data_IF_808803985089
#
_entry.id   IF_808803985089
#
_cell.length_a   1.000
_cell.length_b   1.000
_cell.length_c   1.000
_cell.angle_alpha   90.00
_cell.angle_beta   90.00
_cell.angle_gamma   90.00
#
_symmetry.space_group_name_H-M   'P 1'
#
loop_
_entity.id
_entity.type
_entity.pdbx_description
1 polymer ?
#
# COMPACT_ATOMS: atom_id res chain seq x y z
N UNK A 1 -25.73 0.05 -37.65
CA UNK A 1 -26.57 0.58 -37.10
C UNK A 1 -25.50 0.70 -35.84
N UNK A 2 -25.06 1.69 -35.34
CA UNK A 2 -23.60 1.78 -34.18
C UNK A 2 -24.13 2.48 -33.13
N UNK A 3 -24.26 1.27 -31.99
CA UNK A 3 -25.28 1.61 -30.64
C UNK A 3 -23.83 2.27 -29.90
N UNK A 4 -23.62 3.86 -30.08
CA UNK A 4 -22.88 4.12 -29.11
C UNK A 4 -23.10 4.11 -27.54
N UNK A 5 -22.91 3.66 -26.86
CA UNK A 5 -23.46 3.86 -25.50
C UNK A 5 -22.42 5.26 -25.03
N UNK A 6 -23.63 6.07 -24.21
CA UNK A 6 -22.56 7.43 -24.20
C UNK A 6 -22.37 6.73 -22.14
N UNK A 7 -21.04 7.25 -22.25
CA UNK A 7 -20.12 7.10 -21.39
C UNK A 7 -20.62 7.98 -19.60
N UNK A 8 -21.94 7.95 -19.14
CA UNK A 8 -22.53 8.56 -18.53
C UNK A 8 -23.04 7.55 -16.97
N UNK A 9 -23.14 6.20 -17.69
CA UNK A 9 -23.21 5.10 -16.76
C UNK A 9 -22.43 4.88 -15.32
N UNK A 10 -21.19 5.18 -15.84
CA UNK A 10 -20.24 5.09 -14.54
C UNK A 10 -20.48 6.02 -13.04
N UNK A 11 -20.80 5.17 -12.34
CA UNK A 11 -21.10 5.79 -10.98
C UNK A 11 -19.90 6.14 -10.68
N UNK A 12 -20.22 7.00 -9.68
CA UNK A 12 -18.46 7.45 -8.67
C UNK A 12 -17.65 6.52 -8.74
N UNK A 13 -16.46 6.04 -9.19
CA UNK A 13 -15.23 5.24 -8.69
C UNK A 13 -14.67 5.59 -7.66
N UNK A 14 -15.31 4.54 -7.02
CA UNK A 14 -14.70 4.60 -5.31
C UNK A 14 -13.65 4.80 -5.11
N UNK A 15 -13.62 6.13 -4.04
CA UNK A 15 -12.04 6.60 -4.44
C UNK A 15 -11.25 5.73 -2.67
N UNK A 16 -12.22 4.42 -2.36
CA UNK A 16 -11.54 3.51 -1.03
C UNK A 16 -11.45 2.37 -1.86
N UNK A 17 -10.26 1.08 -1.36
CA UNK A 17 -10.61 -0.09 -1.39
C UNK A 17 -10.13 -0.38 -0.17
N UNK A 18 -10.81 -1.48 0.55
CA UNK A 18 -11.02 -2.15 1.74
C UNK A 18 -10.81 -3.61 1.66
N UNK A 19 -9.65 -4.53 2.11
CA UNK A 19 -9.92 -6.43 2.30
C UNK A 19 -9.48 -6.33 3.61
N UNK A 20 -10.03 -7.44 4.02
CA UNK A 20 -9.55 -8.24 5.52
C UNK A 20 -9.04 -9.58 4.74
N UNK A 21 -7.53 -9.97 5.30
CA UNK A 21 -6.74 -10.94 4.52
C UNK A 21 -6.07 -11.98 5.64
N UNK A 22 -6.05 -12.80 5.77
CA UNK A 22 -4.76 -13.54 6.24
C UNK A 22 -3.49 -13.87 5.02
N UNK A 23 -2.31 -12.76 5.41
CA UNK A 23 -1.30 -12.95 4.61
C UNK A 23 -1.11 -14.52 4.22
N UNK A 24 -0.45 -14.80 3.07
CA UNK A 24 0.67 -16.09 2.67
C UNK A 24 1.57 -15.45 1.48
N UNK A 25 2.37 -16.35 1.48
CA UNK A 25 3.17 -15.99 0.24
C UNK A 25 2.80 -15.36 -1.01
N UNK A 26 1.73 -16.07 -1.55
CA UNK A 26 1.05 -15.20 -2.63
C UNK A 26 0.06 -14.44 -2.70
N UNK A 27 -0.39 -13.62 -1.44
CA UNK A 27 -0.98 -12.46 -1.27
C UNK A 27 -0.45 -11.25 -1.71
N UNK A 28 1.12 -11.07 -2.05
CA UNK A 28 1.50 -10.05 -2.46
C UNK A 28 1.30 -9.57 -4.00
N UNK A 29 1.18 -10.91 -4.60
CA UNK A 29 0.88 -11.24 -6.36
C UNK A 29 -0.53 -10.37 -6.50
N UNK A 30 -1.32 -11.35 -5.48
CA UNK A 30 -3.07 -10.71 -5.95
C UNK A 30 -3.01 -9.39 -5.21
N UNK A 31 -2.56 -8.64 -4.29
CA UNK A 31 -2.68 -7.48 -3.98
C UNK A 31 -2.10 -6.19 -5.12
N UNK A 32 -0.75 -6.58 -5.65
CA UNK A 32 -0.38 -6.14 -6.89
C UNK A 32 -1.42 -5.59 -7.74
N UNK A 33 -2.00 -6.99 -8.08
CA UNK A 33 -3.33 -6.95 -9.07
C UNK A 33 -4.09 -5.64 -8.78
N UNK A 34 -4.65 -6.00 -7.68
CA UNK A 34 -6.31 -5.13 -7.14
C UNK A 34 -5.66 -3.85 -7.03
N UNK A 35 -4.19 -3.50 -6.81
CA UNK A 35 -3.73 -2.41 -6.90
C UNK A 35 -3.53 -1.66 -8.45
N UNK A 36 -2.94 -2.15 -8.96
CA UNK A 36 -2.79 -2.03 -10.54
C UNK A 36 -4.55 -1.31 -10.94
N UNK A 37 -5.28 -2.19 -10.43
CA UNK A 37 -6.65 -2.04 -10.96
C UNK A 37 -7.19 -0.94 -10.81
N UNK A 38 -6.76 -0.72 -9.31
CA UNK A 38 -7.73 1.02 -9.08
C UNK A 38 -6.71 1.47 -9.16
N UNK A 39 -5.36 1.65 -9.51
CA UNK A 39 -4.86 2.81 -10.36
C UNK A 39 -5.09 3.38 -11.70
N UNK A 40 -5.65 2.22 -12.40
CA UNK A 40 -5.77 2.83 -13.51
C UNK A 40 -7.57 2.99 -13.64
N UNK A 41 -8.39 2.86 -12.49
CA UNK A 41 -9.83 3.02 -12.49
C UNK A 41 -9.35 4.92 -12.29
N UNK A 42 -8.60 5.30 -11.49
CA UNK A 42 -7.95 6.48 -10.99
C UNK A 42 -7.15 7.36 -11.77
N UNK A 43 -6.79 7.27 -12.87
CA UNK A 43 -5.97 7.18 -13.77
C UNK A 43 -4.74 7.75 -12.95
N UNK A 44 -4.08 7.12 -12.30
CA UNK A 44 -2.56 7.32 -11.79
C UNK A 44 -1.91 6.09 -11.75
N UNK A 45 -1.56 5.29 -13.13
CA UNK A 45 -0.79 4.13 -13.53
C UNK A 45 0.89 4.70 -13.07
N UNK A 46 1.05 5.80 -13.53
CA UNK A 46 2.56 6.21 -12.77
C UNK A 46 3.13 5.80 -11.57
N UNK A 47 1.87 5.45 -10.52
CA UNK A 47 2.52 5.27 -9.34
C UNK A 47 2.23 3.66 -9.39
N UNK A 48 1.98 2.99 -9.99
CA UNK A 48 2.07 1.55 -10.49
C UNK A 48 2.86 0.57 -9.67
N UNK A 49 4.27 1.06 -10.31
CA UNK A 49 6.06 0.16 -9.41
C UNK A 49 6.04 0.70 -8.26
N UNK A 50 5.73 1.75 -7.71
CA UNK A 50 6.25 2.36 -7.06
C UNK A 50 5.25 2.04 -5.30
N UNK A 51 3.75 1.74 -6.05
CA UNK A 51 2.93 1.23 -4.86
C UNK A 51 3.09 -0.24 -5.14
N UNK A 52 3.25 -1.56 -5.68
CA UNK A 52 3.46 -2.56 -5.92
C UNK A 52 4.28 -2.85 -5.14
N UNK A 53 5.80 -2.44 -5.11
CA UNK A 53 6.76 -2.36 -4.00
C UNK A 53 6.55 -2.04 -2.97
N UNK A 54 6.13 -0.81 -2.21
CA UNK A 54 6.09 -0.65 -1.18
C UNK A 54 4.99 -1.59 -0.63
N UNK A 55 3.98 -2.01 -1.43
CA UNK A 55 2.52 -2.70 -0.97
C UNK A 55 3.35 -4.09 -0.70
N UNK A 56 4.25 -4.49 -1.75
CA UNK A 56 4.67 -5.72 -1.11
C UNK A 56 5.44 -6.18 -0.12
N UNK A 57 6.71 -4.74 0.25
CA UNK A 57 7.16 -4.84 1.68
C UNK A 57 6.13 -5.12 3.04
N UNK A 58 5.45 -4.16 2.41
CA UNK A 58 4.39 -3.91 3.98
C UNK A 58 3.68 -5.70 3.79
N UNK A 59 3.02 -6.11 2.88
CA UNK A 59 2.28 -7.59 2.82
C UNK A 59 3.73 -8.82 3.51
N UNK A 60 4.90 -8.68 3.03
CA UNK A 60 6.04 -9.26 3.61
C UNK A 60 6.06 -9.27 5.01
N UNK A 61 6.49 -8.07 5.32
CA UNK A 61 5.92 -7.89 6.95
C UNK A 61 4.68 -8.12 7.84
N UNK A 62 4.08 -8.41 7.35
CA UNK A 62 2.48 -9.23 7.80
C UNK A 62 2.98 -11.07 8.01
N UNK A 63 3.46 -11.07 6.69
CA UNK A 63 3.79 -12.64 6.46
C UNK A 63 4.90 -12.78 7.88
N UNK A 64 5.91 -11.80 8.19
CA UNK A 64 7.26 -12.21 8.61
C UNK A 64 6.56 -12.36 10.26
N UNK A 65 6.32 -11.01 10.39
CA UNK A 65 6.11 -10.32 12.03
C UNK A 65 4.93 -10.46 12.50
N UNK A 66 3.54 -11.04 11.91
CA UNK A 66 2.38 -11.32 12.35
C UNK A 66 1.70 -12.70 12.80
N UNK A 67 1.54 -12.66 13.85
CA UNK A 67 1.93 -14.48 14.10
C UNK A 67 0.46 -15.02 13.70
N UNK A 68 -0.51 -14.40 13.83
CA UNK A 68 -1.93 -15.01 12.67
C UNK A 68 -2.05 -14.29 11.36
N UNK A 69 -1.01 -14.26 10.77
CA UNK A 69 -0.61 -13.05 9.30
C UNK A 69 -2.16 -12.15 8.82
N UNK A 70 -2.77 -12.09 10.20
CA UNK A 70 -4.33 -11.44 9.75
C UNK A 70 -4.03 -9.53 9.61
N UNK A 71 -4.05 -9.23 8.50
CA UNK A 71 -3.90 -8.04 8.63
C UNK A 71 -5.62 -7.45 7.72
N UNK A 72 -5.48 -6.19 7.55
CA UNK A 72 -6.22 -5.48 6.66
C UNK A 72 -5.82 -4.07 6.02
N UNK A 73 -5.78 -4.29 4.73
CA UNK A 73 -5.30 -3.53 3.57
C UNK A 73 -6.30 -2.99 3.09
N UNK A 74 -6.12 -1.27 2.86
CA UNK A 74 -6.63 0.17 2.58
C UNK A 74 -5.90 0.37 2.12
N UNK A 75 -6.82 0.94 0.73
CA UNK A 75 -6.16 1.87 -0.47
C UNK A 75 -6.71 2.88 -0.75
N UNK A 76 -6.48 4.18 -0.06
CA UNK A 76 -7.45 5.28 -0.25
C UNK A 76 -6.57 6.17 -1.63
N UNK A 77 -7.33 6.57 -2.43
CA UNK A 77 -7.09 7.89 -3.65
C UNK A 77 -7.25 9.01 -2.51
N UNK A 78 -5.96 10.05 -2.97
CA UNK A 78 -5.77 11.23 -2.18
C UNK A 78 -5.81 12.61 -3.71
N UNK A 79 -6.23 13.46 -2.68
CA UNK A 79 -6.35 14.64 -4.24
C UNK A 79 -4.91 14.51 -4.88
N UNK A 80 -3.54 14.16 -4.29
CA UNK A 80 -2.81 14.46 -5.50
C UNK A 80 -1.91 13.39 -5.01
N UNK A 81 -2.33 11.75 -5.09
CA UNK A 81 -2.28 10.38 -4.81
C UNK A 81 -2.78 9.34 -4.57
N UNK A 82 -2.01 8.79 -3.81
CA UNK A 82 -2.73 7.25 -2.92
C UNK A 82 -2.15 6.95 -1.58
N UNK A 83 -2.85 6.89 -0.71
CA UNK A 83 -2.82 6.44 0.66
C UNK A 83 -2.60 4.88 0.94
N UNK A 84 -1.66 4.29 1.19
CA UNK A 84 -2.11 2.48 1.64
C UNK A 84 -1.72 2.40 2.70
N UNK A 85 -2.86 1.80 3.64
CA UNK A 85 -2.58 1.11 5.09
C UNK A 85 -2.79 -0.27 4.74
N UNK A 86 -1.95 -0.94 5.67
CA UNK A 86 -1.88 -2.28 6.35
C UNK A 86 -2.24 -1.90 7.49
N UNK A 87 -2.98 -2.67 8.71
CA UNK A 87 -3.66 -3.09 10.03
C UNK A 87 -3.28 -4.14 10.01
N UNK A 88 -2.53 -4.77 11.64
CA UNK A 88 -2.41 -5.77 11.74
C UNK A 88 -2.62 -5.73 13.58
N UNK A 89 -2.79 -6.63 14.15
CA UNK A 89 -2.90 -6.98 15.50
C UNK A 89 -1.65 -7.10 16.33
N UNK A 90 -0.27 -7.18 15.55
CA UNK A 90 0.84 -7.25 16.24
C UNK A 90 1.52 -5.73 16.93
N UNK A 91 1.66 -5.60 18.50
CA UNK A 91 1.68 -4.22 18.89
C UNK A 91 3.88 -3.85 18.51
N UNK A 92 4.21 -5.02 17.63
CA UNK A 92 5.62 -5.15 17.51
C UNK A 92 5.87 -4.00 16.44
N UNK A 93 6.32 -2.60 17.14
CA UNK A 93 7.08 -1.81 15.81
C UNK A 93 7.72 -2.21 15.31
N UNK A 94 7.69 -1.92 13.47
CA UNK A 94 8.59 -1.97 12.48
C UNK A 94 10.46 -1.91 13.59
N UNK A 95 11.34 -1.84 13.37
CA UNK A 95 12.54 -1.93 13.95
C UNK A 95 12.99 -0.86 12.82
N UNK A 96 13.67 0.44 13.19
CA UNK A 96 14.46 1.49 12.11
C UNK A 96 15.40 0.72 11.88
N UNK A 97 16.01 1.20 10.49
CA UNK A 97 17.12 0.49 10.09
C UNK A 97 18.61 1.44 10.77
N UNK A 98 18.54 2.28 11.11
CA UNK A 98 19.30 2.93 12.30
C UNK A 98 20.10 1.81 13.15
N UNK A 99 19.34 0.87 13.44
CA UNK A 99 19.49 0.03 14.83
C UNK A 99 19.84 -1.79 14.48
N UNK A 100 19.76 -1.55 13.21
CA UNK A 100 20.20 -3.20 12.10
C UNK A 100 21.42 -2.90 12.04
N UNK A 101 22.29 -4.46 12.33
CA UNK A 101 23.17 -4.69 11.54
C UNK A 101 23.14 -4.85 9.84
N UNK A 102 24.77 -4.00 9.53
CA UNK A 102 24.38 -4.29 7.68
C UNK A 102 23.86 -5.23 7.20
N UNK A 103 24.27 -6.50 8.03
CA UNK A 103 23.76 -8.02 7.23
C UNK A 103 22.13 -8.48 7.79
N UNK A 104 21.56 -7.63 8.55
CA UNK A 104 20.57 -7.97 8.96
C UNK A 104 19.52 -8.03 8.11
N UNK A 105 18.54 -8.92 7.69
CA UNK A 105 17.30 -8.73 6.51
C UNK A 105 16.56 -8.27 7.58
N UNK A 106 16.21 -7.83 8.37
CA UNK A 106 15.28 -7.42 9.52
C UNK A 106 15.37 -5.65 9.24
N UNK A 107 14.75 -5.31 8.37
CA UNK A 107 15.33 -3.77 7.91
C UNK A 107 15.00 -3.33 6.63
N UNK A 108 15.46 -4.18 5.98
CA UNK A 108 15.34 -3.60 4.42
C UNK A 108 14.62 -2.82 3.65
N UNK A 109 13.32 -3.64 4.14
CA UNK A 109 11.64 -3.23 3.73
C UNK A 109 11.29 -2.06 4.17
N UNK A 110 11.70 -1.27 4.72
CA UNK A 110 11.44 -0.18 5.73
C UNK A 110 12.47 0.67 5.44
N UNK A 111 13.49 0.59 4.80
CA UNK A 111 14.72 0.79 3.79
C UNK A 111 14.21 1.30 2.23
N UNK A 112 13.41 0.09 1.76
CA UNK A 112 12.87 0.68 0.77
C UNK A 112 11.84 1.35 0.64
N UNK A 113 10.98 1.61 1.40
CA UNK A 113 9.56 2.08 1.58
C UNK A 113 10.63 3.93 1.71
N UNK A 114 11.67 4.09 2.88
CA UNK A 114 12.34 5.13 2.54
C UNK A 114 12.57 5.77 1.30
N UNK A 115 12.92 4.84 0.67
CA UNK A 115 13.82 5.05 -0.87
C UNK A 115 12.81 4.91 -1.72
N UNK A 116 11.58 4.73 -1.82
CA UNK A 116 10.97 4.89 -3.11
C UNK A 116 9.14 5.70 -2.18
N UNK A 117 9.12 5.77 -1.33
CA UNK A 117 7.67 6.57 -0.90
C UNK A 117 7.80 7.96 -0.81
N UNK A 118 6.77 8.77 -1.44
CA UNK A 118 7.12 9.92 -0.46
C UNK A 118 6.96 10.52 0.82
N UNK A 119 6.03 9.95 1.58
CA UNK A 119 6.18 9.69 2.90
C UNK A 119 5.38 8.13 3.79
N UNK A 120 6.00 7.81 4.66
CA UNK A 120 5.17 6.70 5.59
C UNK A 120 5.24 6.98 6.93
N UNK A 121 4.69 5.81 7.83
CA UNK A 121 4.86 5.81 9.17
C UNK A 121 4.01 4.65 9.78
N UNK A 122 4.39 4.58 10.93
CA UNK A 122 3.59 3.66 11.70
C UNK A 122 2.31 4.41 12.69
N UNK A 123 1.39 3.56 12.89
CA UNK A 123 0.49 4.65 14.10
C UNK A 123 -0.02 3.21 14.94
N UNK A 124 0.53 3.28 15.82
CA UNK A 124 0.12 2.17 16.45
C UNK A 124 -0.95 2.49 17.48
N UNK A 125 -1.94 1.07 17.50
CA UNK A 125 -3.11 1.60 18.34
C UNK A 125 -3.10 1.29 19.62
N UNK A 126 -3.74 2.14 20.63
CA UNK A 126 -3.78 2.04 21.59
C UNK A 126 -4.43 1.11 23.20
N UNK A 127 -5.14 -0.31 22.01
CA UNK A 127 -5.50 -1.26 22.94
C UNK A 127 -4.50 -2.83 22.45
N UNK A 128 -3.60 -2.69 21.24
CA UNK A 128 -2.54 -3.28 20.47
C UNK A 128 -3.00 -3.52 19.24
N UNK A 129 -1.82 -3.55 18.58
CA UNK A 129 -1.84 -3.75 17.09
C UNK A 129 -0.90 -2.78 16.30
N UNK A 130 -0.82 -2.07 15.42
CA UNK A 130 -1.18 -1.29 14.51
C UNK A 130 -1.28 -0.86 13.16
N UNK A 131 -1.00 0.35 12.31
CA UNK A 131 -1.20 0.19 10.90
C UNK A 131 0.04 0.93 10.46
N UNK A 132 0.78 0.29 9.36
CA UNK A 132 1.78 0.71 8.80
C UNK A 132 1.17 1.41 7.39
N UNK A 133 1.78 2.38 6.66
CA UNK A 133 1.36 2.86 6.15
C UNK A 133 2.20 4.27 4.93
N UNK A 134 1.75 4.19 3.87
CA UNK A 134 2.52 4.99 2.92
C UNK A 134 1.46 6.12 1.91
N UNK A 135 2.69 7.10 1.43
CA UNK A 135 2.09 7.79 0.73
C UNK A 135 2.75 8.10 -0.79
N UNK A 136 2.14 8.10 -1.84
CA UNK A 136 2.95 8.55 -3.13
C UNK A 136 1.91 9.39 -3.69
N UNK A 137 2.64 10.65 -4.03
CA UNK A 137 2.28 11.37 -5.06
C UNK A 137 2.23 11.44 -6.61
N UNK A 138 1.00 11.04 -7.26
CA UNK A 138 1.09 11.36 -8.85
C UNK A 138 2.25 12.77 -9.08
N UNK A 139 3.12 12.24 -10.10
CA UNK A 139 3.69 13.33 -10.49
C UNK A 139 2.62 14.98 -10.94
N UNK A 140 2.93 16.09 -10.34
CA UNK A 140 2.79 16.92 -10.91
C UNK A 140 3.88 17.12 -12.05
N UNK A 141 3.88 16.53 -13.05
CA UNK A 141 4.38 17.63 -14.09
C UNK A 141 4.86 18.58 -14.07
N UNK A 142 5.95 19.04 -13.68
CA UNK A 142 6.42 21.00 -13.36
C UNK A 142 6.26 21.23 -14.93
N UNK A 143 5.28 22.49 -15.18
CA UNK A 143 5.20 22.72 -16.18
C UNK A 143 6.23 23.43 -16.52
N UNK A 144 7.02 22.76 -17.13
CA UNK A 144 8.42 24.11 -18.02
C UNK A 144 8.16 24.30 -19.46
#
# INVERSE_FOLDING_TARGET
MNDYFPSILAGPRPDRYRMTLTAGEHSAGHIRRIVRSHLTDWDLTELADTLELAVTELIANVVRHVPDRRCTLLVLRQTAGVRVEVSDGSPRLPAAPRDLAPDAECGRGLLLLDAVVGKWGVEPHGTGGKTVWFECTGGETPLQ
#
